data_IF_904763558845
#
_entry.id   IF_904763558845
#
_cell.length_a   1.000
_cell.length_b   1.000
_cell.length_c   1.000
_cell.angle_alpha   90.00
_cell.angle_beta   90.00
_cell.angle_gamma   90.00
#
_symmetry.space_group_name_H-M   'P 1'
#
loop_
_entity.id
_entity.type
_entity.pdbx_description
1 polymer ?
#
# COMPACT_ATOMS: atom_id res chain seq x y z
N UNK A 1 -4.34 1.21 25.77
CA UNK A 1 -4.52 1.51 24.69
C UNK A 1 -5.79 -0.40 24.33
N UNK A 2 -6.56 -0.54 23.66
CA UNK A 2 -7.03 -1.21 23.54
C UNK A 2 -6.65 -1.38 21.75
N UNK A 3 -6.20 -1.97 21.05
CA UNK A 3 -6.09 -2.18 19.90
C UNK A 3 -6.99 -2.78 19.12
N UNK A 4 -7.74 -2.84 17.83
CA UNK A 4 -8.72 -3.76 17.00
C UNK A 4 -7.95 -3.29 15.49
N UNK A 5 -8.07 -4.45 14.89
CA UNK A 5 -7.92 -4.09 13.19
C UNK A 5 -9.10 -4.65 12.44
N UNK A 6 -9.89 -4.26 11.75
CA UNK A 6 -10.35 -4.76 10.77
C UNK A 6 -9.63 -4.83 9.63
N UNK A 7 -9.78 -5.81 8.75
CA UNK A 7 -8.78 -6.14 7.24
C UNK A 7 -9.39 -7.02 6.29
N UNK A 8 -9.06 -7.05 5.27
CA UNK A 8 -9.46 -7.49 3.99
C UNK A 8 -7.96 -8.40 3.15
N UNK A 9 -7.07 -7.29 3.82
CA UNK A 9 -5.85 -7.45 3.42
C UNK A 9 -4.65 -8.98 3.63
N UNK A 10 -5.70 -10.11 3.20
CA UNK A 10 -5.50 -11.53 3.23
C UNK A 10 -3.68 -11.81 3.00
N UNK A 11 -2.96 -10.82 2.87
CA UNK A 11 -1.31 -11.15 3.05
C UNK A 11 -0.80 -11.48 4.33
N UNK A 12 -1.58 -10.48 4.98
CA UNK A 12 -0.90 -10.77 7.06
C UNK A 12 -1.28 -12.40 7.08
N UNK A 13 -1.50 -13.18 6.43
CA UNK A 13 -1.91 -14.72 6.67
C UNK A 13 -0.80 -15.26 5.76
N UNK A 14 -0.24 -14.69 5.10
CA UNK A 14 1.18 -15.53 4.05
C UNK A 14 2.28 -15.57 5.31
N UNK A 15 2.86 -16.24 5.15
CA UNK A 15 4.71 -16.58 6.02
C UNK A 15 5.02 -15.46 6.28
N UNK A 16 5.79 -14.21 4.86
CA UNK A 16 6.22 -13.59 5.21
C UNK A 16 5.02 -12.18 5.72
N UNK A 17 4.06 -11.89 6.64
CA UNK A 17 3.37 -11.55 7.48
C UNK A 17 3.90 -11.09 8.79
N UNK A 18 4.85 -12.50 9.56
CA UNK A 18 5.23 -11.77 10.26
C UNK A 18 4.39 -11.49 11.45
N UNK A 19 3.50 -12.40 11.92
CA UNK A 19 2.51 -12.45 12.59
C UNK A 19 2.01 -10.92 13.20
N UNK A 20 1.67 -9.97 12.00
CA UNK A 20 1.46 -8.93 11.98
C UNK A 20 -0.30 -8.71 13.11
N UNK A 21 -1.08 -9.24 12.78
CA UNK A 21 -2.48 -8.85 13.12
C UNK A 21 -2.37 -9.72 14.23
N UNK A 22 -1.84 -10.44 14.41
CA UNK A 22 -1.48 -10.56 16.33
C UNK A 22 -1.07 -10.21 17.44
N UNK A 23 -0.86 -8.81 16.42
CA UNK A 23 -0.16 -7.87 17.51
C UNK A 23 -1.37 -6.59 18.02
N UNK A 24 -2.25 -7.28 17.75
CA UNK A 24 -3.47 -6.44 18.03
C UNK A 24 -3.87 -7.38 18.87
N UNK A 25 -4.86 -6.30 20.12
CA UNK A 25 -5.93 -6.58 21.04
C UNK A 25 -6.90 -7.69 20.51
N UNK A 26 -7.36 -7.45 19.68
CA UNK A 26 -8.58 -8.05 19.25
C UNK A 26 -8.88 -7.80 17.50
N UNK A 27 -8.71 -8.60 16.03
CA UNK A 27 -9.19 -8.38 15.21
C UNK A 27 -10.26 -9.09 14.45
N UNK A 28 -10.19 -8.16 13.17
CA UNK A 28 -11.21 -9.21 12.41
C UNK A 28 -10.85 -9.51 10.84
N UNK A 29 -11.06 -10.32 10.29
CA UNK A 29 -10.37 -10.66 9.08
C UNK A 29 -11.53 -10.86 7.70
N UNK A 30 -11.89 -9.87 6.88
CA UNK A 30 -12.27 -10.41 5.75
C UNK A 30 -11.98 -11.12 4.11
N UNK A 31 -12.45 -11.93 3.76
CA UNK A 31 -11.54 -13.27 3.26
C UNK A 31 -12.47 -12.69 1.25
N UNK A 32 -11.39 -12.88 0.94
CA UNK A 32 -11.97 -13.09 -0.93
C UNK A 32 -11.18 -12.23 -2.05
N UNK A 33 -10.18 -11.38 -1.67
CA UNK A 33 -9.82 -10.22 -2.38
C UNK A 33 -8.18 -11.04 -3.24
N UNK A 34 -8.13 -10.20 -4.06
CA UNK A 34 -7.44 -10.56 -5.24
C UNK A 34 -7.23 -12.38 -5.38
N UNK A 35 -6.03 -12.69 -5.13
CA UNK A 35 -5.71 -14.59 -5.62
C UNK A 35 -5.73 -15.36 -4.11
N UNK A 36 -6.75 -14.66 -3.51
CA UNK A 36 -7.06 -15.22 -1.71
C UNK A 36 -7.60 -16.53 -1.70
N UNK A 37 -6.70 -18.26 -1.40
CA UNK A 37 -7.17 -18.85 -1.43
C UNK A 37 -8.66 -19.09 -0.43
N UNK A 38 -9.51 -18.53 -0.82
CA UNK A 38 -10.59 -18.42 0.17
C UNK A 38 -11.66 -19.71 -0.24
N UNK A 39 -12.26 -19.77 -1.10
CA UNK A 39 -12.73 -20.68 -2.20
C UNK A 39 -12.53 -21.83 -2.40
N UNK A 40 -13.30 -23.46 -2.23
CA UNK A 40 -12.21 -24.41 -2.41
C UNK A 40 -13.11 -24.77 -3.78
N UNK A 41 -12.55 -24.99 -4.97
CA UNK A 41 -12.88 -25.76 -5.97
C UNK A 41 -12.48 -26.43 -6.44
N UNK A 42 -12.43 -27.57 -6.59
CA UNK A 42 -10.98 -28.39 -6.43
C UNK A 42 -11.37 -29.27 -7.96
N UNK A 43 -12.27 -29.06 -8.80
CA UNK A 43 -12.44 -29.61 -10.02
C UNK A 43 -11.92 -27.90 -11.36
N UNK A 44 -11.95 -28.64 -12.22
CA UNK A 44 -11.72 -27.61 -13.43
C UNK A 44 -12.79 -26.66 -13.52
N UNK A 45 -12.17 -25.27 -13.46
CA UNK A 45 -12.64 -24.11 -13.24
C UNK A 45 -13.11 -23.21 -14.66
N UNK A 46 -13.96 -22.69 -15.14
CA UNK A 46 -13.64 -21.94 -16.56
C UNK A 46 -13.27 -20.45 -15.88
N UNK A 47 -12.53 -20.11 -16.67
CA UNK A 47 -11.95 -18.79 -16.48
C UNK A 47 -12.18 -17.89 -18.48
N UNK A 48 -12.37 -16.65 -18.24
CA UNK A 48 -12.10 -16.20 -19.68
C UNK A 48 -11.20 -15.63 -19.86
N UNK A 49 -10.90 -16.31 -21.48
CA UNK A 49 -9.77 -16.38 -21.98
C UNK A 49 -8.87 -15.08 -22.51
N UNK A 50 -9.25 -14.23 -21.64
CA UNK A 50 -8.69 -13.00 -21.75
C UNK A 50 -7.71 -12.81 -20.60
N UNK A 51 -7.57 -13.64 -19.46
CA UNK A 51 -6.67 -13.74 -18.20
C UNK A 51 -5.81 -14.41 -19.12
N UNK A 52 -5.35 -14.73 -19.74
CA UNK A 52 -3.77 -15.46 -20.47
C UNK A 52 -3.34 -14.05 -20.66
N UNK A 53 -2.74 -13.33 -19.49
CA UNK A 53 -1.96 -11.94 -19.72
C UNK A 53 -0.04 -12.79 -19.62
N UNK A 54 0.41 -11.85 -20.83
CA UNK A 54 2.01 -12.56 -21.03
C UNK A 54 2.27 -11.83 -19.93
N UNK A 55 3.02 -12.77 -19.25
CA UNK A 55 4.58 -12.54 -18.17
C UNK A 55 4.92 -10.93 -17.53
N UNK A 56 4.62 -11.11 -16.13
CA UNK A 56 4.97 -9.95 -15.24
C UNK A 56 6.14 -10.59 -15.55
N UNK A 57 6.99 -9.33 -15.53
CA UNK A 57 8.47 -8.99 -15.46
C UNK A 57 8.96 -10.33 -14.41
N UNK A 58 9.00 -10.26 -13.02
CA UNK A 58 8.55 -10.91 -11.75
C UNK A 58 8.25 -12.00 -11.69
N UNK A 59 7.41 -12.34 -12.03
CA UNK A 59 6.57 -13.74 -11.67
C UNK A 59 6.28 -15.02 -12.11
N UNK A 60 6.59 -15.65 -11.13
CA UNK A 60 6.20 -17.71 -12.20
C UNK A 60 4.76 -17.27 -12.82
N UNK A 61 4.72 -17.58 -14.14
CA UNK A 61 3.57 -17.87 -14.74
C UNK A 61 2.09 -18.24 -14.15
N UNK A 62 3.11 -19.83 -13.54
CA UNK A 62 1.78 -20.56 -12.74
C UNK A 62 1.27 -20.01 -11.66
N UNK A 63 1.90 -19.48 -10.75
CA UNK A 63 1.50 -18.78 -9.84
C UNK A 63 0.47 -17.93 -9.97
N UNK A 64 0.47 -16.36 -11.09
CA UNK A 64 -0.32 -15.70 -11.21
C UNK A 64 -1.54 -16.23 -12.31
N UNK A 65 -1.36 -17.49 -12.99
CA UNK A 65 -2.62 -18.05 -13.40
C UNK A 65 -3.48 -18.88 -12.73
N UNK A 66 -3.05 -19.27 -11.30
CA UNK A 66 -3.28 -19.78 -9.98
C UNK A 66 -3.90 -18.78 -9.25
N UNK A 67 -3.79 -17.44 -9.49
CA UNK A 67 -4.17 -16.37 -8.77
C UNK A 67 -5.42 -16.06 -9.66
N UNK A 68 -5.35 -15.82 -10.74
CA UNK A 68 -6.28 -15.22 -11.23
C UNK A 68 -7.85 -16.72 -11.27
N UNK A 69 -7.12 -17.58 -11.66
CA UNK A 69 -8.11 -18.70 -11.47
C UNK A 69 -8.70 -18.77 -10.10
N UNK A 70 -8.43 -18.34 -8.62
CA UNK A 70 -8.58 -18.06 -7.51
C UNK A 70 -9.23 -16.74 -7.39
N UNK A 71 -9.06 -15.70 -7.95
CA UNK A 71 -9.93 -14.72 -8.07
C UNK A 71 -11.31 -14.96 -8.19
N UNK A 72 -11.47 -15.29 -9.68
CA UNK A 72 -12.58 -15.51 -10.59
C UNK A 72 -13.74 -16.47 -9.62
N UNK A 73 -12.79 -17.70 -9.20
CA UNK A 73 -13.55 -18.16 -7.68
C UNK A 73 -14.32 -17.77 -6.64
N UNK A 74 -13.41 -16.58 -5.90
CA UNK A 74 -14.18 -15.62 -5.15
C UNK A 74 -15.32 -15.25 -5.68
N UNK A 75 -14.81 -14.70 -6.39
CA UNK A 75 -15.91 -13.54 -7.64
C UNK A 75 -17.32 -14.23 -7.27
N UNK A 76 -17.56 -15.63 -7.59
CA UNK A 76 -18.97 -16.27 -7.20
C UNK A 76 -19.76 -16.10 -6.11
N UNK A 77 -19.01 -15.94 -5.37
CA UNK A 77 -19.54 -15.71 -3.83
C UNK A 77 -19.55 -14.66 -3.34
N UNK A 78 -19.41 -13.68 -4.59
CA UNK A 78 -19.60 -12.19 -4.22
C UNK A 78 -20.32 -11.74 -4.80
N UNK A 79 -21.91 -11.88 -5.09
CA UNK A 79 -22.65 -11.60 -5.66
C UNK A 79 -23.28 -10.42 -6.10
N UNK A 80 -23.24 -9.70 -4.34
CA UNK A 80 -23.46 -8.29 -4.21
C UNK A 80 -22.63 -7.57 -3.67
N UNK A 81 -22.35 -6.39 -3.54
CA UNK A 81 -21.94 -5.57 -2.34
C UNK A 81 -21.73 -6.09 -1.04
N UNK A 82 -22.63 -5.82 -0.58
CA UNK A 82 -22.20 -7.03 0.91
C UNK A 82 -21.45 -8.18 1.01
N UNK A 83 -21.82 -8.96 -0.04
CA UNK A 83 -20.76 -9.98 -0.23
C UNK A 83 -19.16 -9.64 -0.33
N UNK A 84 -19.19 -8.62 -0.64
CA UNK A 84 -17.53 -8.31 -0.97
C UNK A 84 -16.94 -7.89 0.36
N UNK A 85 -15.71 -8.25 0.39
CA UNK A 85 -14.30 -8.02 1.49
C UNK A 85 -14.52 -6.38 2.10
N UNK A 86 -14.37 -5.86 1.15
CA UNK A 86 -14.45 -4.24 1.58
C UNK A 86 -15.42 -3.54 2.86
N UNK A 87 -16.96 -3.94 1.80
CA UNK A 87 -17.83 -3.57 2.69
C UNK A 87 -18.09 -4.32 3.96
N UNK A 88 -17.75 -5.84 4.52
CA UNK A 88 -17.59 -6.40 5.37
C UNK A 88 -16.47 -5.61 6.61
N UNK A 89 -15.37 -5.53 5.68
CA UNK A 89 -14.35 -4.97 6.61
C UNK A 89 -14.57 -3.73 7.26
N UNK A 90 -15.28 -2.43 6.66
CA UNK A 90 -15.88 -1.19 7.14
C UNK A 90 -17.05 -1.74 8.15
N UNK A 91 -17.87 -2.57 7.52
CA UNK A 91 -19.51 -3.42 8.87
C UNK A 91 -18.38 -2.99 10.67
N UNK A 92 -17.73 -4.18 9.93
CA UNK A 92 -16.38 -4.63 11.48
C UNK A 92 -16.64 -3.41 12.30
N UNK A 93 -15.29 -2.64 11.33
CA UNK A 93 -14.75 -1.16 12.07
C UNK A 93 -15.75 -0.54 12.34
N UNK A 94 -16.93 -0.19 11.49
CA UNK A 94 -17.96 0.82 12.13
C UNK A 94 -18.76 -0.01 13.77
N UNK A 95 -19.02 -1.44 13.82
CA UNK A 95 -18.99 -2.03 14.82
C UNK A 95 -18.42 -1.76 15.74
N UNK A 96 -17.61 -1.86 15.86
CA UNK A 96 -16.25 -1.50 16.72
C UNK A 96 -17.01 -0.06 17.25
N UNK A 97 -16.81 0.92 16.31
CA UNK A 97 -16.94 2.47 16.96
C UNK A 97 -18.29 2.50 17.65
N UNK A 98 -19.07 1.85 17.16
CA UNK A 98 -20.58 1.63 17.75
C UNK A 98 -20.64 1.16 19.07
N UNK A 99 -19.87 0.15 19.42
CA UNK A 99 -19.82 -0.76 20.91
C UNK A 99 -18.53 0.05 21.73
N UNK A 100 -17.71 0.83 21.10
CA UNK A 100 -16.66 1.68 21.73
C UNK A 100 -16.62 3.35 21.98
N UNK A 101 -17.68 3.59 21.29
CA UNK A 101 -18.10 5.12 21.48
C UNK A 101 -18.23 5.53 22.93
N UNK A 102 -18.27 5.09 23.71
CA UNK A 102 -18.24 5.63 25.54
C UNK A 102 -17.30 5.22 26.32
N UNK A 103 -15.97 4.35 25.46
CA UNK A 103 -15.05 4.14 26.06
C UNK A 103 -13.72 4.68 25.57
N UNK A 104 -12.63 5.20 26.79
CA UNK A 104 -11.21 5.76 25.90
C UNK A 104 -10.54 4.50 25.75
N UNK A 105 -9.30 4.70 24.95
CA UNK A 105 -8.34 4.46 25.22
C UNK A 105 -8.31 3.26 23.86
N UNK A 106 -8.84 3.23 23.07
CA UNK A 106 -8.78 2.41 21.80
C UNK A 106 -8.43 2.75 20.59
N UNK A 107 -7.82 2.09 19.97
CA UNK A 107 -6.78 2.11 17.96
C UNK A 107 -7.95 1.28 17.53
N UNK A 108 -8.27 1.73 16.69
CA UNK A 108 -9.09 1.43 15.69
C UNK A 108 -8.11 1.19 14.34
N UNK A 109 -7.93 0.42 13.75
CA UNK A 109 -7.74 0.33 11.81
C UNK A 109 -8.49 -0.13 11.18
N UNK A 110 -9.40 0.21 10.41
CA UNK A 110 -9.76 -0.15 9.00
C UNK A 110 -9.29 0.05 8.02
N UNK A 111 -8.81 -1.28 7.58
CA UNK A 111 -7.47 -1.49 6.64
C UNK A 111 -8.31 -1.97 5.02
N UNK A 112 -8.40 -1.60 3.76
CA UNK A 112 -8.63 -2.63 2.72
C UNK A 112 -7.57 -2.26 2.18
N UNK A 113 -8.00 -3.79 1.59
CA UNK A 113 -6.90 -4.30 -0.04
C UNK A 113 -7.82 -2.88 -1.27
N UNK A 114 -8.75 -3.03 -1.55
CA UNK A 114 -9.27 -1.82 -2.52
C UNK A 114 -8.36 -0.72 -2.19
N UNK A 115 -8.10 0.09 -3.24
CA UNK A 115 -8.40 0.06 -4.29
C UNK A 115 -7.42 -0.81 -5.33
N UNK A 116 -6.48 -1.78 -4.92
CA UNK A 116 -5.67 -2.84 -5.40
C UNK A 116 -6.74 -3.76 -6.64
N UNK A 117 -5.60 -3.56 -7.40
CA UNK A 117 -6.09 -5.06 -8.07
C UNK A 117 -6.72 -5.88 -7.96
N UNK A 118 -7.42 -6.75 -8.80
CA UNK A 118 -8.10 -6.39 -9.92
C UNK A 118 -9.40 -5.49 -9.42
N UNK A 119 -10.29 -4.78 -10.19
CA UNK A 119 -10.46 -3.31 -9.97
C UNK A 119 -12.05 -4.32 -10.21
N UNK A 120 -12.67 -4.81 -9.14
CA UNK A 120 -13.45 -5.55 -9.15
C UNK A 120 -14.83 -5.08 -8.24
N UNK A 121 -15.22 -4.04 -9.14
CA UNK A 121 -16.98 -3.34 -8.06
C UNK A 121 -18.24 -3.46 -8.75
N UNK A 122 -19.72 -3.14 -8.03
CA UNK A 122 -20.52 -3.50 -8.43
C UNK A 122 -21.18 -2.40 -9.72
N UNK A 123 -22.21 -2.47 -10.52
CA UNK A 123 -22.54 -1.93 -11.43
C UNK A 123 -22.75 -0.86 -11.13
N UNK A 124 -23.52 -0.01 -9.94
CA UNK A 124 -23.69 1.23 -9.58
C UNK A 124 -22.38 2.14 -9.84
N UNK A 125 -21.36 1.58 -9.22
CA UNK A 125 -19.99 2.62 -9.38
C UNK A 125 -19.54 2.87 -10.74
N UNK A 126 -19.23 1.68 -11.79
CA UNK A 126 -18.91 1.59 -12.96
C UNK A 126 -20.27 2.70 -14.08
N UNK A 127 -21.15 2.70 -13.54
CA UNK A 127 -22.61 4.03 -13.64
C UNK A 127 -21.70 4.74 -13.37
N UNK A 128 -21.28 5.58 -12.66
CA UNK A 128 -20.65 6.77 -12.06
C UNK A 128 -19.47 7.12 -13.51
N UNK A 129 -19.15 6.44 -14.29
CA UNK A 129 -17.80 6.62 -15.25
C UNK A 129 -18.27 5.99 -16.93
N UNK A 130 -19.63 6.32 -17.00
CA UNK A 130 -19.96 5.86 -18.38
C UNK A 130 -19.07 5.87 -19.64
N UNK A 131 -18.62 4.27 -20.38
CA UNK A 131 -17.50 4.24 -21.34
C UNK A 131 -17.93 3.12 -22.14
N UNK A 132 -17.94 3.56 -23.19
CA UNK A 132 -18.25 2.36 -24.39
C UNK A 132 -16.88 1.62 -24.75
N UNK A 133 -16.98 0.59 -24.41
CA UNK A 133 -15.55 -0.58 -24.42
C UNK A 133 -16.42 -1.97 -24.41
N UNK A 134 -15.89 -2.26 -26.00
CA UNK A 134 -16.67 -4.05 -26.80
C UNK A 134 -15.03 -4.75 -27.21
N UNK A 135 -14.09 -4.22 -25.83
CA UNK A 135 -12.96 -4.95 -25.88
C UNK A 135 -13.04 -6.19 -24.76
N UNK A 136 -11.94 -6.82 -24.37
CA UNK A 136 -11.93 -8.14 -23.90
C UNK A 136 -12.11 -7.95 -22.23
N UNK A 137 -12.76 -8.45 -21.49
CA UNK A 137 -12.80 -8.07 -20.09
C UNK A 137 -11.48 -7.96 -19.45
N UNK A 138 -10.93 -6.70 -18.73
CA UNK A 138 -9.87 -6.38 -17.88
C UNK A 138 -10.26 -5.50 -17.00
N UNK A 139 -9.75 -5.57 -16.05
CA UNK A 139 -9.95 -4.89 -14.70
C UNK A 139 -8.91 -5.01 -13.75
N UNK A 140 -7.51 -6.42 -14.37
CA UNK A 140 -6.57 -6.51 -13.69
C UNK A 140 -5.41 -6.50 -14.45
N UNK A 141 -5.02 -5.23 -14.94
CA UNK A 141 -3.24 -4.68 -15.18
C UNK A 141 -2.47 -5.27 -14.70
N UNK A 142 -1.64 -5.53 -15.77
CA UNK A 142 -0.17 -6.37 -15.63
C UNK A 142 0.67 -5.30 -14.87
N UNK A 143 2.18 -5.68 -14.31
CA UNK A 143 3.18 -5.45 -13.69
C UNK A 143 4.33 -4.90 -15.29
N UNK A 144 3.91 -3.87 -15.95
CA UNK A 144 4.54 -3.95 -16.93
C UNK A 144 4.52 -2.53 -17.64
N UNK A 145 5.29 -2.10 -18.77
CA UNK A 145 4.43 -0.95 -19.99
C UNK A 145 3.46 -1.43 -20.23
N UNK A 146 3.15 -0.42 -20.76
CA UNK A 146 1.63 -0.36 -21.63
C UNK A 146 2.22 -0.78 -23.00
N UNK A 147 1.12 -2.16 -23.16
CA UNK A 147 1.19 -2.52 -24.73
C UNK A 147 -0.63 -2.25 -25.20
N UNK A 148 -1.12 -2.29 -24.27
CA UNK A 148 -2.73 -1.88 -24.36
C UNK A 148 -3.43 -0.79 -25.59
N UNK A 149 -4.24 -0.59 -25.73
CA UNK A 149 -4.61 0.16 -27.07
C UNK A 149 -5.56 1.52 -25.82
N UNK A 150 -5.15 2.74 -26.45
CA UNK A 150 -6.02 3.71 -25.75
C UNK A 150 -7.04 3.46 -25.66
N UNK A 151 -8.19 3.10 -25.52
CA UNK A 151 -9.13 2.79 -25.50
C UNK A 151 -9.23 1.53 -24.28
N UNK A 152 -8.37 0.67 -24.32
CA UNK A 152 -8.15 -0.29 -22.88
C UNK A 152 -7.95 0.48 -21.93
N UNK A 153 -6.48 1.31 -21.93
CA UNK A 153 -6.08 2.33 -20.73
C UNK A 153 -7.10 3.00 -20.25
N UNK A 154 -8.01 3.11 -21.21
CA UNK A 154 -9.32 3.90 -20.27
C UNK A 154 -10.08 3.33 -20.06
N UNK A 155 -10.58 2.20 -20.55
CA UNK A 155 -11.12 1.54 -19.83
C UNK A 155 -10.53 1.04 -18.32
N UNK A 156 -9.29 0.69 -18.22
CA UNK A 156 -9.04 0.41 -17.04
C UNK A 156 -8.74 1.60 -15.77
N UNK A 157 -8.50 2.60 -16.37
CA UNK A 157 -8.76 4.18 -15.31
C UNK A 157 -9.87 4.04 -15.05
N UNK A 158 -11.16 3.73 -15.43
CA UNK A 158 -12.23 3.92 -14.95
C UNK A 158 -12.97 2.95 -14.12
N UNK A 159 -12.41 1.38 -14.63
CA UNK A 159 -12.18 0.42 -13.74
C UNK A 159 -11.81 0.74 -12.14
N UNK A 160 -10.82 1.40 -12.17
CA UNK A 160 -10.07 1.54 -11.25
C UNK A 160 -10.86 3.12 -10.45
N UNK A 161 -11.74 4.17 -11.36
CA UNK A 161 -12.01 5.09 -10.65
C UNK A 161 -13.32 4.65 -10.00
N UNK A 162 -14.04 3.71 -10.07
CA UNK A 162 -15.37 3.35 -10.25
C UNK A 162 -15.22 2.42 -8.43
N UNK A 163 -13.95 1.20 -8.42
CA UNK A 163 -13.55 1.17 -7.38
C UNK A 163 -13.24 2.23 -6.34
N UNK A 164 -12.47 2.78 -6.53
CA UNK A 164 -12.03 4.28 -5.79
C UNK A 164 -13.35 5.19 -5.04
N UNK A 165 -14.10 4.69 -5.98
CA UNK A 165 -16.09 6.00 -5.56
C UNK A 165 -16.77 4.94 -4.81
N UNK A 166 -15.88 3.61 -4.60
CA UNK A 166 -16.93 3.02 -3.45
C UNK A 166 -16.46 2.85 -2.36
N UNK A 167 -14.86 3.19 -2.17
CA UNK A 167 -14.03 3.34 -1.26
C UNK A 167 -14.26 4.55 -0.70
N UNK A 168 -14.73 5.50 -1.40
CA UNK A 168 -15.21 6.67 -0.56
C UNK A 168 -16.18 7.12 -0.22
N UNK A 169 -17.61 6.15 -0.79
CA UNK A 169 -18.95 5.86 -0.15
C UNK A 169 -18.57 5.02 1.50
N UNK A 170 -17.49 4.50 1.50
CA UNK A 170 -17.52 3.57 2.69
C UNK A 170 -16.90 4.45 3.94
N UNK A 171 -15.74 5.55 3.49
CA UNK A 171 -15.22 5.92 4.00
C UNK A 171 -16.18 7.54 4.68
N UNK A 172 -17.58 7.87 3.85
CA UNK A 172 -18.13 8.65 4.29
C UNK A 172 -18.59 7.84 5.11
N UNK A 173 -19.23 6.86 5.13
CA UNK A 173 -20.16 5.74 5.93
C UNK A 173 -19.06 6.19 8.07
N UNK A 174 -17.91 6.00 7.42
CA UNK A 174 -17.69 5.96 9.13
C UNK A 174 -17.38 7.63 9.47
N UNK A 175 -17.42 8.63 8.79
CA UNK A 175 -17.23 10.10 8.88
C UNK A 175 -18.71 10.99 9.34
N UNK A 176 -19.63 9.88 8.97
CA UNK A 176 -21.50 9.92 9.33
C UNK A 176 -21.35 9.13 10.59
N UNK A 177 -20.68 8.05 10.83
CA UNK A 177 -20.97 7.65 12.26
C UNK A 177 -19.81 8.21 13.64
N UNK A 178 -19.08 8.50 12.81
CA UNK A 178 -18.02 9.88 14.00
C UNK A 178 -19.28 11.33 14.10
N UNK A 179 -19.78 11.67 13.39
CA UNK A 179 -20.86 12.84 13.26
C UNK A 179 -21.87 12.44 14.39
N UNK A 180 -22.63 11.09 14.26
CA UNK A 180 -23.45 10.43 14.67
C UNK A 180 -23.19 10.27 16.13
N UNK A 181 -22.22 10.18 16.76
CA UNK A 181 -21.78 9.53 18.30
C UNK A 181 -20.68 10.94 18.59
N UNK A 182 -20.90 11.77 17.82
CA UNK A 182 -19.79 12.53 18.40
C UNK A 182 -18.48 12.56 18.89
N UNK A 183 -17.75 11.59 18.01
CA UNK A 183 -16.41 11.10 17.89
C UNK A 183 -15.41 12.34 17.88
N UNK A 184 -16.01 13.17 17.19
CA UNK A 184 -14.81 14.02 17.04
C UNK A 184 -14.24 15.23 17.84
N UNK A 185 -14.79 15.20 19.23
CA UNK A 185 -14.10 16.01 20.34
C UNK A 185 -13.12 15.38 20.96
N UNK A 186 -12.69 14.07 20.89
CA UNK A 186 -11.72 13.14 21.25
C UNK A 186 -11.62 11.91 20.46
N UNK A 187 -11.80 11.75 19.13
CA UNK A 187 -10.89 11.23 18.48
C UNK A 187 -10.39 11.70 17.28
N UNK A 188 -9.10 11.04 17.29
CA UNK A 188 -8.24 11.48 16.33
C UNK A 188 -8.52 10.34 14.92
N UNK A 189 -8.54 11.12 13.90
CA UNK A 189 -8.87 10.23 12.56
C UNK A 189 -7.65 10.59 11.87
N UNK A 190 -6.97 9.66 11.12
CA UNK A 190 -5.91 9.33 10.25
C UNK A 190 -6.50 8.54 8.50
N UNK A 191 -6.68 9.31 7.45
CA UNK A 191 -6.88 8.73 6.12
C UNK A 191 -5.43 8.77 5.36
N UNK A 192 -4.77 7.30 5.37
CA UNK A 192 -3.84 7.45 4.53
C UNK A 192 -3.77 6.11 3.57
N UNK A 193 -2.70 6.17 2.75
CA UNK A 193 -2.71 4.71 2.02
C UNK A 193 -0.97 4.76 1.93
N UNK A 194 -0.76 3.04 1.61
CA UNK A 194 0.46 2.60 1.74
C UNK A 194 1.23 3.27 0.40
N UNK A 195 0.80 3.12 -0.53
CA UNK A 195 1.80 3.43 -1.69
C UNK A 195 0.44 4.07 -2.88
N UNK A 196 1.18 4.58 -3.83
CA UNK A 196 0.14 5.19 -5.16
C UNK A 196 0.27 3.85 -5.97
N UNK A 197 -0.21 4.13 -7.23
CA UNK A 197 -0.77 3.35 -8.27
C UNK A 197 -0.17 3.53 -9.74
N UNK A 198 0.46 2.85 -11.09
CA UNK A 198 0.49 3.79 -12.41
C UNK A 198 -0.92 3.51 -12.98
N UNK A 199 -1.59 4.10 -14.02
CA UNK A 199 -2.60 4.29 -13.88
C UNK A 199 -2.52 4.04 -16.12
N UNK A 200 -1.24 4.46 -16.42
CA UNK A 200 -0.58 4.61 -17.70
C UNK A 200 0.01 5.74 -18.21
N UNK A 201 0.55 6.33 -16.41
CA UNK A 201 1.18 7.29 -16.41
C UNK A 201 2.75 6.90 -17.07
N UNK A 202 3.70 7.70 -17.83
CA UNK A 202 5.02 7.09 -17.92
C UNK A 202 4.77 6.07 -19.01
N UNK A 203 4.14 5.65 -19.19
CA UNK A 203 3.58 4.41 -19.86
C UNK A 203 3.74 3.01 -18.85
N UNK A 204 3.42 3.09 -17.89
CA UNK A 204 3.77 2.19 -17.21
C UNK A 204 1.90 1.46 -16.67
N UNK A 205 2.00 0.29 -16.06
CA UNK A 205 0.87 -0.23 -15.54
C UNK A 205 1.81 -0.19 -13.87
N UNK A 206 0.80 -0.04 -12.89
CA UNK A 206 1.08 -1.01 -11.75
C UNK A 206 2.59 -0.04 -10.72
N UNK A 207 3.09 -1.06 -9.95
CA UNK A 207 4.08 -0.63 -9.07
C UNK A 207 5.19 -1.69 -9.09
N UNK A 208 6.51 -0.99 -8.36
CA UNK A 208 8.16 -1.37 -8.33
C UNK A 208 8.67 -1.64 -9.61
N UNK A 209 8.17 -1.85 -10.94
CA UNK A 209 8.68 -1.82 -11.51
C UNK A 209 9.61 -0.44 -12.22
N UNK A 210 9.02 0.53 -12.22
CA UNK A 210 9.63 1.75 -13.09
C UNK A 210 10.21 2.61 -11.90
N UNK A 211 10.96 3.85 -11.96
CA UNK A 211 11.28 5.18 -11.42
C UNK A 211 10.11 5.15 -10.07
N UNK A 212 10.49 5.98 -9.09
CA UNK A 212 9.54 6.02 -7.77
C UNK A 212 8.93 7.31 -8.73
N UNK A 213 8.47 7.60 -9.46
CA UNK A 213 7.29 8.81 -9.74
C UNK A 213 6.27 9.66 -8.74
N UNK A 214 5.83 10.41 -8.06
CA UNK A 214 4.88 10.82 -7.61
C UNK A 214 3.64 10.24 -7.43
N UNK A 215 3.31 9.91 -8.42
CA UNK A 215 1.56 8.81 -8.58
C UNK A 215 2.15 6.98 -7.79
N UNK A 216 3.29 6.99 -7.59
CA UNK A 216 3.41 6.23 -6.29
C UNK A 216 3.95 6.17 -4.96
N UNK A 217 4.74 7.04 -4.78
CA UNK A 217 5.78 7.93 -3.52
C UNK A 217 4.50 9.03 -2.86
N UNK A 218 4.03 10.08 -3.48
CA UNK A 218 3.61 11.21 -3.06
C UNK A 218 1.85 10.58 -2.63
N UNK A 219 1.77 10.15 -1.40
CA UNK A 219 0.83 9.38 -1.03
C UNK A 219 -0.42 10.51 -0.51
N UNK A 220 -1.56 10.19 -0.18
CA UNK A 220 -2.66 11.25 0.39
C UNK A 220 -2.42 11.13 1.88
N UNK A 221 -2.89 12.08 2.46
CA UNK A 221 -2.75 11.96 3.94
C UNK A 221 -3.83 13.00 4.68
N UNK A 222 -4.98 12.85 5.40
CA UNK A 222 -5.49 13.51 5.89
C UNK A 222 -5.54 13.61 7.35
N UNK A 223 -5.74 14.24 7.46
CA UNK A 223 -5.48 14.41 9.84
C UNK A 223 -6.25 14.86 10.23
N UNK A 224 -7.51 14.10 11.23
CA UNK A 224 -8.05 15.79 12.14
C UNK A 224 -7.09 15.01 13.75
N UNK A 225 -6.72 15.92 14.30
CA UNK A 225 -6.32 16.14 15.50
C UNK A 225 -7.04 16.49 16.50
N UNK A 226 -8.03 16.14 17.06
CA UNK A 226 -8.73 17.12 18.20
C UNK A 226 -7.88 17.75 19.23
N UNK A 227 -6.94 17.47 19.44
CA UNK A 227 -6.12 18.35 20.48
C UNK A 227 -5.56 19.84 19.51
N UNK A 228 -5.94 19.63 18.19
CA UNK A 228 -5.39 21.05 17.36
C UNK A 228 -6.36 21.49 16.67
N UNK A 229 -7.59 20.78 16.46
CA UNK A 229 -8.90 21.54 16.15
C UNK A 229 -8.95 21.88 14.79
N UNK A 230 -7.63 22.16 14.17
CA UNK A 230 -7.59 22.74 12.45
C UNK A 230 -8.92 21.94 11.81
N UNK A 231 -8.86 23.07 10.99
CA UNK A 231 -9.92 22.17 9.82
C UNK A 231 -9.99 23.06 8.35
N UNK A 232 -9.88 22.34 7.23
CA UNK A 232 -10.08 23.21 6.05
C UNK A 232 -8.25 23.45 5.42
N UNK A 233 -7.39 23.06 6.48
CA UNK A 233 -5.83 23.28 6.29
C UNK A 233 -5.51 22.48 5.60
N UNK A 234 -4.37 23.28 4.39
CA UNK A 234 -3.09 22.20 4.14
C UNK A 234 -1.77 22.83 4.25
N UNK A 235 -0.98 21.62 4.22
CA UNK A 235 0.41 21.84 4.90
C UNK A 235 1.03 21.11 4.22
N UNK A 236 2.23 21.82 3.78
CA UNK A 236 3.18 21.51 2.93
C UNK A 236 4.69 20.57 3.78
N UNK A 237 4.15 20.45 5.11
CA UNK A 237 5.37 19.78 5.54
C UNK A 237 5.60 18.47 5.10
N UNK A 238 6.73 18.15 4.74
CA UNK A 238 7.52 16.84 4.92
C UNK A 238 6.72 15.65 6.07
N UNK A 239 5.76 14.78 5.49
CA UNK A 239 5.71 13.25 6.34
C UNK A 239 5.74 12.04 6.10
N UNK A 240 5.93 11.42 6.66
CA UNK A 240 6.49 9.80 6.03
C UNK A 240 5.87 8.64 6.98
N UNK A 241 5.65 7.65 6.44
CA UNK A 241 4.33 6.66 7.17
C UNK A 241 4.90 6.33 8.94
N UNK A 242 6.14 6.34 8.92
CA UNK A 242 7.13 6.28 10.46
C UNK A 242 6.47 7.03 11.31
N UNK A 243 6.55 8.41 10.41
CA UNK A 243 5.75 9.26 11.59
C UNK A 243 4.46 9.25 12.17
N UNK A 244 3.27 8.26 11.33
CA UNK A 244 2.10 8.13 12.11
C UNK A 244 2.43 7.18 13.22
N UNK A 245 3.55 6.66 13.07
CA UNK A 245 3.38 5.31 14.66
C UNK A 245 3.90 6.34 15.64
N UNK A 246 4.42 7.44 15.62
CA UNK A 246 5.27 8.07 16.12
C UNK A 246 4.44 9.10 16.67
N UNK A 247 3.06 9.65 15.73
CA UNK A 247 1.87 10.47 16.07
C UNK A 247 0.95 9.59 17.00
N UNK A 248 0.68 8.76 16.81
CA UNK A 248 -0.10 7.43 17.52
C UNK A 248 0.23 7.57 18.79
N UNK A 249 1.54 6.79 18.71
CA UNK A 249 2.22 6.87 20.17
C UNK A 249 1.90 8.18 21.01
N UNK A 250 2.98 9.44 20.55
CA UNK A 250 2.11 10.61 21.30
C UNK A 250 0.64 11.02 21.53
N UNK A 251 -0.41 10.47 20.57
CA UNK A 251 -1.50 10.91 20.97
C UNK A 251 -1.84 9.91 22.42
N UNK A 252 -1.22 9.04 22.43
CA UNK A 252 -1.85 8.52 23.29
C UNK A 252 -0.91 8.27 24.83
N UNK A 253 0.05 9.43 24.92
CA UNK A 253 0.75 9.90 25.90
C UNK A 253 2.06 8.79 26.03
N UNK A 254 1.94 7.94 25.69
CA UNK A 254 2.77 6.47 25.13
C UNK A 254 4.44 7.08 25.22
N UNK A 255 5.98 6.70 25.78
CA UNK A 255 6.71 7.24 25.39
C UNK A 255 7.19 7.36 24.36
N UNK A 256 7.93 7.84 23.06
CA UNK A 256 8.27 7.07 22.17
C UNK A 256 10.04 6.42 22.41
N UNK A 257 10.14 5.46 21.51
CA UNK A 257 11.35 4.35 22.14
C UNK A 257 12.27 5.32 21.47
N UNK A 258 13.30 4.92 21.90
CA UNK A 258 14.41 5.85 21.60
C UNK A 258 15.41 5.19 20.18
N UNK A 259 14.92 4.48 19.66
CA UNK A 259 14.98 3.66 18.37
C UNK A 259 14.18 4.27 17.27
N UNK A 260 13.10 4.88 17.36
CA UNK A 260 11.75 5.42 16.36
C UNK A 260 12.73 6.62 16.21
N UNK A 261 12.52 6.53 14.10
CA UNK A 261 12.96 7.02 13.30
C UNK A 261 11.91 8.48 13.21
N UNK A 262 10.68 7.89 13.74
CA UNK A 262 9.30 8.94 13.15
C UNK A 262 9.16 10.05 14.09
N UNK A 263 8.54 11.13 12.95
CA UNK A 263 8.31 12.62 14.10
C UNK A 263 6.60 13.02 14.53
N UNK A 264 6.42 12.93 15.47
CA UNK A 264 4.84 13.40 15.72
C UNK A 264 4.86 14.49 14.63
N UNK A 265 3.59 13.97 13.98
CA UNK A 265 2.93 15.33 13.38
C UNK A 265 2.14 16.52 14.07
N UNK A 266 1.96 16.60 15.37
CA UNK A 266 0.68 17.32 15.80
C UNK A 266 1.23 19.02 15.84
N UNK A 267 2.87 19.23 15.80
CA UNK A 267 3.16 20.27 15.57
C UNK A 267 2.87 21.01 14.10
N UNK A 268 3.02 19.89 13.16
CA UNK A 268 2.92 20.20 11.54
C UNK A 268 1.34 20.16 11.53
N UNK A 269 0.62 19.56 12.15
CA UNK A 269 -1.23 19.96 11.92
C UNK A 269 -1.79 21.02 12.31
N UNK A 270 -1.12 20.95 13.75
CA UNK A 270 -1.66 22.38 14.51
C UNK A 270 -1.17 23.76 13.96
N UNK A 271 -0.11 24.10 13.43
CA UNK A 271 0.99 25.39 12.96
C UNK A 271 1.28 25.30 11.77
N UNK A 272 1.48 24.22 10.82
CA UNK A 272 2.16 23.87 9.62
C UNK A 272 3.50 23.96 9.67
N UNK A 273 4.06 23.69 11.20
CA UNK A 273 5.37 23.56 11.74
C UNK A 273 5.86 22.55 10.58
N UNK A 274 7.82 22.59 10.34
CA UNK A 274 8.15 21.64 9.56
C UNK A 274 8.68 20.76 10.48
N UNK A 275 8.83 19.19 9.84
CA UNK A 275 8.89 18.14 10.39
C UNK A 275 10.21 17.71 10.08
N UNK A 276 10.31 17.63 8.72
CA UNK A 276 11.86 17.23 8.22
C UNK A 276 12.12 18.11 6.95
N UNK A 277 13.97 17.98 7.17
CA UNK A 277 14.30 18.56 5.68
C UNK A 277 13.75 17.78 4.85
N UNK A 278 14.27 16.77 4.59
CA UNK A 278 14.15 15.47 3.28
C UNK A 278 13.91 14.45 3.82
N UNK A 279 13.07 13.70 2.80
CA UNK A 279 12.27 12.25 3.22
C UNK A 279 13.30 11.40 2.31
N UNK A 280 13.61 10.14 2.43
CA UNK A 280 14.01 9.15 1.81
C UNK A 280 12.99 8.09 1.52
N UNK A 281 13.12 7.21 0.38
CA UNK A 281 12.30 6.49 0.20
C UNK A 281 12.36 5.77 -1.24
N UNK A 282 11.67 4.79 -1.34
CA UNK A 282 12.60 3.50 -2.24
C UNK A 282 12.04 2.15 -1.73
N UNK A 283 12.77 0.99 -2.71
CA UNK A 283 13.27 -0.61 -2.15
C UNK A 283 14.14 -0.92 -1.90
N UNK A 284 14.19 -1.83 -1.28
CA UNK A 284 15.66 -2.77 -1.50
C UNK A 284 15.86 -3.69 -3.01
N UNK A 285 17.30 -3.01 -2.75
CA UNK A 285 17.70 -3.43 -3.91
C UNK A 285 17.33 -2.45 -5.41
N UNK A 286 16.72 -1.59 -5.16
CA UNK A 286 16.09 -0.31 -6.11
C UNK A 286 16.49 0.54 -6.37
N UNK A 287 16.11 1.91 -6.70
CA UNK A 287 16.43 3.68 -6.46
C UNK A 287 16.31 3.44 -5.13
N UNK A 288 17.67 4.31 -4.45
CA UNK A 288 17.54 5.24 -3.26
C UNK A 288 17.14 6.53 -3.84
N UNK A 289 15.79 7.05 -2.87
CA UNK A 289 15.19 7.94 -2.87
C UNK A 289 15.55 9.22 -2.51
N UNK A 290 15.41 10.41 -2.34
CA UNK A 290 15.47 11.86 -1.58
C UNK A 290 14.66 12.93 -1.99
N UNK A 291 14.03 13.48 -1.11
CA UNK A 291 13.09 14.43 -2.05
C UNK A 291 13.10 15.65 -0.49
N UNK A 292 13.29 16.74 -0.78
CA UNK A 292 13.38 18.17 0.04
C UNK A 292 11.64 18.39 -0.27
N UNK A 293 10.80 18.46 -1.09
CA UNK A 293 9.22 18.74 -1.08
C UNK A 293 9.29 19.90 -2.59
N UNK A 294 11.01 20.21 -3.04
CA UNK A 294 10.52 20.68 -4.59
C UNK A 294 11.36 19.46 -5.41
N UNK A 295 12.67 19.35 -4.85
CA UNK A 295 13.67 18.63 -5.21
C UNK A 295 13.21 16.73 -5.41
N UNK A 296 13.10 15.82 -6.49
CA UNK A 296 13.54 14.49 -6.19
C UNK A 296 15.05 14.29 -6.57
N UNK A 297 15.27 13.10 -6.06
CA UNK A 297 16.95 12.93 -6.64
C UNK A 297 16.71 11.43 -6.58
N UNK A 298 16.68 10.44 -7.74
CA UNK A 298 16.60 8.42 -7.42
C UNK A 298 17.91 7.95 -8.08
N UNK A 299 18.70 7.74 -6.86
CA UNK A 299 19.72 7.29 -7.21
C UNK A 299 19.91 5.78 -7.25
N UNK A 300 19.74 5.24 -8.70
CA UNK A 300 20.20 3.85 -9.13
C UNK A 300 21.34 3.50 -8.80
N UNK A 301 21.13 1.71 -8.66
CA UNK A 301 22.89 1.08 -8.60
C UNK A 301 23.55 1.73 -9.78
N UNK A 302 25.07 1.50 -9.17
CA UNK A 302 26.24 1.50 -10.55
C UNK A 302 26.21 0.49 -11.20
N UNK A 303 25.91 -0.89 -11.04
CA UNK A 303 25.74 -1.74 -11.72
C UNK A 303 24.60 -2.55 -12.16
N UNK A 304 24.12 -3.50 -13.48
CA UNK A 304 23.21 -4.50 -13.56
C UNK A 304 22.97 -5.39 -12.22
N UNK A 305 23.88 -5.63 -11.82
CA UNK A 305 24.19 -6.79 -10.87
C UNK A 305 23.67 -6.39 -9.26
N UNK A 306 24.11 -5.16 -9.37
CA UNK A 306 23.64 -4.31 -7.77
C UNK A 306 24.42 -4.72 -6.60
N UNK A 307 25.62 -5.66 -6.60
CA UNK A 307 26.23 -6.59 -5.41
C UNK A 307 27.33 -6.07 -5.17
N UNK A 308 27.68 -6.07 -3.72
CA UNK A 308 26.64 -7.32 -2.90
C UNK A 308 25.62 -6.25 -2.27
N UNK A 309 24.49 -7.31 -2.29
CA UNK A 309 23.13 -7.38 -1.72
C UNK A 309 23.03 -8.26 -1.03
N UNK A 310 22.40 -8.02 0.69
CA UNK A 310 21.89 -8.47 1.43
C UNK A 310 20.70 -8.48 2.05
N UNK A 311 19.72 -9.25 2.63
CA UNK A 311 18.81 -9.16 3.28
C UNK A 311 19.27 -9.74 4.90
N UNK A 312 18.03 -9.10 5.31
CA UNK A 312 18.65 -9.42 7.14
C UNK A 312 17.30 -9.51 8.04
N UNK A 313 17.25 -10.40 8.84
CA UNK A 313 15.77 -10.94 9.21
C UNK A 313 16.15 -11.98 10.70
N UNK A 314 15.06 -11.57 11.56
CA UNK A 314 14.95 -12.44 12.71
C UNK A 314 14.25 -13.77 12.56
N UNK A 315 13.60 -14.00 11.38
CA UNK A 315 12.64 -14.45 10.61
C UNK A 315 12.51 -14.89 9.42
N UNK A 316 13.40 -16.10 9.19
CA UNK A 316 13.66 -16.60 7.56
C UNK A 316 12.20 -17.40 6.63
N UNK A 317 11.47 -16.08 6.28
CA UNK A 317 10.26 -16.35 5.16
C UNK A 317 10.32 -15.61 4.49
N UNK A 318 9.98 -15.84 3.25
CA UNK A 318 9.51 -15.06 1.78
C UNK A 318 8.07 -14.73 2.01
N UNK A 319 7.33 -13.73 0.97
CA UNK A 319 6.23 -13.38 1.42
C UNK A 319 5.29 -14.46 1.43
N UNK A 320 5.49 -15.38 0.98
CA UNK A 320 4.52 -16.74 0.39
C UNK A 320 4.90 -18.04 0.98
N UNK A 321 6.33 -18.26 1.47
CA UNK A 321 6.71 -19.13 1.75
C UNK A 321 8.27 -19.37 2.81
N UNK A 322 8.24 -20.29 3.23
CA UNK A 322 9.67 -20.46 4.82
C UNK A 322 11.06 -20.28 2.99
N UNK A 323 11.90 -19.98 3.79
CA UNK A 323 13.67 -19.90 3.28
C UNK A 323 13.90 -21.56 2.53
N UNK A 324 13.94 -21.80 1.69
CA UNK A 324 14.99 -22.85 1.32
C UNK A 324 16.01 -23.13 1.99
N UNK A 325 16.46 -24.67 2.31
CA UNK A 325 17.72 -24.92 2.53
C UNK A 325 18.68 -23.71 1.57
N UNK A 326 18.95 -24.12 0.39
CA UNK A 326 19.90 -23.35 -0.64
C UNK A 326 19.95 -21.73 -0.36
N UNK A 327 18.84 -21.58 -0.24
CA UNK A 327 19.31 -19.74 0.51
C UNK A 327 19.41 -19.63 1.51
N UNK A 328 19.54 -20.45 2.47
CA UNK A 328 19.63 -20.50 4.11
C UNK A 328 21.51 -21.38 4.68
N UNK A 329 21.51 -21.70 2.72
CA UNK A 329 23.37 -22.02 2.80
C UNK A 329 24.51 -21.07 3.25
N UNK A 330 24.55 -20.31 2.62
CA UNK A 330 26.01 -18.93 3.12
C UNK A 330 25.14 -18.14 3.87
N UNK A 331 23.99 -17.98 4.88
CA UNK A 331 23.87 -17.60 6.36
C UNK A 331 24.73 -17.24 7.12
N UNK A 332 24.90 -16.00 7.59
CA UNK A 332 25.82 -15.13 8.86
C UNK A 332 24.96 -14.44 10.00
N UNK A 333 25.21 -15.47 11.14
CA UNK A 333 24.85 -14.23 12.07
C UNK A 333 25.54 -12.69 11.85
N UNK A 334 24.69 -11.72 12.23
CA UNK A 334 25.59 -10.67 11.90
C UNK A 334 25.44 -9.82 13.04
N UNK A 335 25.99 -8.43 13.20
CA UNK A 335 26.03 -7.63 14.45
C UNK A 335 24.29 -6.76 14.28
N UNK A 336 23.73 -6.20 15.12
CA UNK A 336 22.48 -5.98 15.24
C UNK A 336 22.29 -4.32 14.09
N UNK A 337 20.90 -4.05 14.13
CA UNK A 337 21.12 -2.51 13.55
C UNK A 337 20.68 -1.83 14.56
N UNK A 338 20.53 -0.58 14.86
CA UNK A 338 20.34 0.02 15.87
C UNK A 338 18.58 0.30 16.35
N UNK A 339 18.06 -0.43 15.40
CA UNK A 339 16.30 -0.78 15.62
C UNK A 339 16.08 -2.22 16.22
N UNK A 340 17.08 -2.80 15.98
CA UNK A 340 16.71 -4.45 16.62
C UNK A 340 17.13 -4.68 17.77
N UNK A 341 16.80 -3.68 18.64
CA UNK A 341 17.48 -3.78 20.32
C UNK A 341 18.12 -4.78 20.71
N UNK A 342 19.33 -4.91 19.66
CA UNK A 342 20.62 -5.94 20.09
C UNK A 342 20.47 -7.28 19.78
N UNK A 343 19.63 -7.40 19.20
CA UNK A 343 19.10 -8.71 18.41
C UNK A 343 19.62 -9.11 17.33
N UNK A 344 21.13 -9.60 16.79
CA UNK A 344 21.41 -10.31 16.10
C UNK A 344 20.61 -10.48 15.00
N UNK A 345 20.90 -10.27 13.81
CA UNK A 345 20.79 -11.02 12.56
C UNK A 345 20.90 -11.92 11.52
N UNK A 346 20.37 -12.95 11.17
CA UNK A 346 20.48 -13.43 9.87
C UNK A 346 20.31 -13.07 8.73
N UNK A 347 21.69 -12.33 8.18
CA UNK A 347 22.18 -11.73 6.45
C UNK A 347 22.29 -13.16 6.05
N UNK A 348 21.66 -12.62 4.98
CA UNK A 348 21.90 -13.90 3.57
C UNK A 348 21.83 -13.07 2.16
N UNK A 349 22.31 -14.11 1.38
CA UNK A 349 22.28 -12.82 0.19
C UNK A 349 20.95 -12.70 -0.62
N UNK A 350 20.75 -11.29 -1.47
CA UNK A 350 19.19 -10.98 -1.75
C UNK A 350 20.02 -10.50 -2.85
N UNK A 351 18.86 -10.78 -4.05
CA UNK A 351 18.63 -9.94 -4.98
C UNK A 351 18.01 -8.93 -5.28
N UNK A 352 18.47 -7.94 -6.98
CA UNK A 352 17.33 -7.04 -6.15
C UNK A 352 16.13 -7.53 -7.41
N UNK A 353 14.88 -6.94 -7.14
CA UNK A 353 13.77 -7.09 -7.63
C UNK A 353 13.17 -6.43 -8.38
N UNK A 354 14.01 -5.34 -8.72
CA UNK A 354 13.95 -4.20 -9.91
C UNK A 354 15.26 -4.07 -10.84
N UNK A 355 14.72 -3.42 -12.44
CA UNK A 355 16.03 -3.34 -12.76
C UNK A 355 16.33 -1.49 -12.64
N UNK A 356 16.40 -1.31 -11.48
CA UNK A 356 16.64 0.02 -10.89
C UNK A 356 17.82 1.01 -12.07
N UNK A 357 19.13 0.25 -12.27
CA UNK A 357 19.98 0.60 -13.15
C UNK A 357 20.15 0.99 -13.95
N UNK A 358 18.81 0.34 -15.22
CA UNK A 358 19.00 0.41 -16.46
C UNK A 358 17.72 2.05 -16.87
N UNK A 359 17.25 2.48 -15.44
CA UNK A 359 16.70 3.87 -15.68
C UNK A 359 18.06 5.17 -15.55
N UNK A 360 19.22 4.61 -14.66
CA UNK A 360 20.43 5.69 -14.55
C UNK A 360 19.95 6.80 -12.87
N UNK A 361 20.78 7.63 -13.03
CA UNK A 361 20.43 8.51 -11.97
C UNK A 361 19.18 9.54 -12.81
N UNK A 362 18.14 10.04 -11.47
CA UNK A 362 17.48 10.80 -11.96
C UNK A 362 17.49 11.83 -10.90
N UNK A 363 17.04 13.26 -11.28
CA UNK A 363 16.37 14.08 -11.07
C UNK A 363 15.54 15.34 -11.34
N UNK A 364 14.78 15.90 -10.67
CA UNK A 364 13.10 16.32 -10.95
C UNK A 364 13.14 17.52 -10.51
N UNK A 365 12.44 18.80 -10.60
CA UNK A 365 12.59 19.66 -10.18
C UNK A 365 10.54 19.77 -10.30
N UNK A 366 9.76 19.08 -8.81
CA UNK A 366 8.78 19.26 -8.84
C UNK A 366 7.54 20.56 -9.21
N UNK A 367 8.57 21.91 -9.18
CA UNK A 367 7.49 23.13 -9.30
C UNK A 367 7.35 23.15 -10.88
N UNK A 368 8.60 23.08 -11.58
CA UNK A 368 8.71 23.28 -12.90
C UNK A 368 8.23 21.79 -13.73
N UNK A 369 8.31 20.77 -13.01
CA UNK A 369 8.00 20.00 -13.42
C UNK A 369 7.65 18.53 -12.46
N UNK A 370 6.60 19.28 -11.94
CA UNK A 370 5.28 18.34 -11.45
C UNK A 370 4.68 16.77 -12.22
N UNK A 371 5.10 16.60 -13.02
CA UNK A 371 4.51 15.31 -14.15
C UNK A 371 5.97 14.44 -13.88
N UNK A 372 7.37 14.96 -13.55
CA UNK A 372 8.42 14.22 -13.27
C UNK A 372 8.55 13.95 -15.14
N UNK A 373 8.38 14.54 -15.78
CA UNK A 373 8.77 14.23 -17.14
C UNK A 373 10.18 14.53 -18.31
N UNK A 374 10.79 15.14 -17.17
CA UNK A 374 11.59 15.94 -17.99
C UNK A 374 13.11 16.09 -16.89
N UNK A 375 14.06 14.40 -16.72
CA UNK A 375 14.70 14.57 -15.77
C UNK A 375 15.60 15.83 -15.99
N UNK A 376 16.06 16.44 -15.18
CA UNK A 376 17.39 17.68 -14.39
C UNK A 376 18.68 17.48 -15.05
N UNK A 377 19.06 17.38 -16.41
CA UNK A 377 20.44 17.26 -16.79
C UNK A 377 21.31 18.08 -16.29
N UNK A 378 22.40 17.82 -15.29
CA UNK A 378 23.36 18.47 -14.90
C UNK A 378 24.58 17.56 -15.17
N UNK A 379 25.68 17.80 -16.38
CA UNK A 379 26.91 17.63 -16.47
C UNK A 379 28.11 17.92 -15.91
N UNK A 380 27.78 18.97 -15.29
CA UNK A 380 28.44 19.79 -14.22
C UNK A 380 29.44 18.77 -13.16
#
# INVERSE_FOLDING_TARGET
>A
IYTHLSTDHYHYFEDGAMTYHGRYTSWDFERGQEGDPWKGVAGDYETPQTLVVRRSINSNPNSLKQAWRQDWVNRDYMPTEADQPQPRTFQNGLAFLRTNAQADNWYLQIETFDPHEPFFTQQKYKDLYPHEYDGPHFDWPPYRRIEETPTQVQHMRYQYAALLSMCDEYLGKVLDLMDELNLWEDTMLIVCTDHGFMLGEHEWWAKNSQPWYSELARTPLFIWDPRAGQQGTAVDSLAQMTDLSATLLEFFGVPLPADMEGTPLRDAVATGAKTHDALLFGIHGGHVNVTDGRYVYMRAPVSPENAPLYEYTLMPTRMRRLFTADELADTTLVEPFSFTKGMPLLRTAAQAWTQAHDFGHLLFDLVDDPQQERPLQDPA
#
